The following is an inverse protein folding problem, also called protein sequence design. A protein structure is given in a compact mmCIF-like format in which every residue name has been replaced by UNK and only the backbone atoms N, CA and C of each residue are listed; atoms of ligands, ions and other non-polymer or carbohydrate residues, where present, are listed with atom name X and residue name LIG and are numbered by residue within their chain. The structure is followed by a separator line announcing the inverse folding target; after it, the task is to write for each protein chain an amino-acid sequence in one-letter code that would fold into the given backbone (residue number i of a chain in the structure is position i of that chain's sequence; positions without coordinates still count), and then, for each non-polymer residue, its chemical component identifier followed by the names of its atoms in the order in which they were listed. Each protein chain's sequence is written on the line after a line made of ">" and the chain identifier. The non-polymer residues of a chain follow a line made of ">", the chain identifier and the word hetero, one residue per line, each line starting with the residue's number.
data_IF_180893364800
#
_entry.id   IF_180893364800
#
_cell.length_a   1.000
_cell.length_b   1.000
_cell.length_c   1.000
_cell.angle_alpha   90.00
_cell.angle_beta   90.00
_cell.angle_gamma   90.00
#
_symmetry.space_group_name_H-M   'P 1'
#
loop_
_entity.id
_entity.type
_entity.pdbx_description
1 polymer ?
#
# COMPACT_ATOMS: atom_id res chain seq x y z
N UNK A 1 6.58 35.42 -16.06
CA UNK A 1 6.48 33.85 -16.03
C UNK A 1 7.51 33.87 -15.07
N UNK A 2 6.43 33.21 -13.71
CA UNK A 2 7.26 32.58 -12.94
C UNK A 2 7.54 30.55 -13.21
N UNK A 3 9.10 30.61 -13.64
CA UNK A 3 8.90 29.17 -13.46
C UNK A 3 8.65 28.56 -12.18
N UNK A 4 7.79 28.21 -11.85
CA UNK A 4 7.87 26.68 -10.58
C UNK A 4 8.45 26.02 -10.87
N UNK A 5 9.77 25.66 -10.82
CA UNK A 5 10.51 24.51 -10.51
C UNK A 5 10.04 23.79 -9.88
N UNK A 6 9.07 23.07 -10.95
CA UNK A 6 8.35 21.47 -9.72
C UNK A 6 9.77 20.34 -10.18
N UNK A 7 9.91 20.08 -9.02
CA UNK A 7 10.63 18.79 -8.92
C UNK A 7 10.20 17.76 -9.15
N UNK A 8 8.79 17.82 -9.32
CA UNK A 8 8.38 17.21 -9.90
C UNK A 8 8.77 16.33 -11.54
N UNK A 9 9.40 14.73 -10.99
CA UNK A 9 10.18 14.04 -12.61
C UNK A 9 9.15 14.57 -14.03
N UNK A 10 9.86 14.13 -14.76
CA UNK A 10 9.84 13.67 -16.28
C UNK A 10 8.05 12.74 -16.10
N UNK A 11 7.17 12.78 -16.48
CA UNK A 11 5.68 12.02 -16.12
C UNK A 11 6.15 10.93 -17.27
N UNK A 12 6.80 11.06 -17.68
CA UNK A 12 6.94 9.50 -18.77
C UNK A 12 8.05 8.79 -18.31
N UNK A 13 9.17 9.09 -17.09
CA UNK A 13 9.99 8.24 -16.66
C UNK A 13 9.61 8.48 -15.06
N UNK A 14 8.72 8.90 -14.64
CA UNK A 14 8.31 8.81 -13.29
C UNK A 14 7.16 7.92 -13.12
N UNK A 15 7.68 6.73 -11.87
CA UNK A 15 6.32 5.92 -11.39
C UNK A 15 6.23 6.53 -9.98
N UNK A 16 5.01 6.89 -9.57
CA UNK A 16 4.33 7.22 -8.29
C UNK A 16 4.26 5.93 -7.25
N UNK A 17 4.81 6.23 -6.30
CA UNK A 17 4.85 5.10 -5.38
C UNK A 17 3.56 5.84 -4.37
N UNK A 18 2.37 4.98 -4.64
CA UNK A 18 1.42 5.51 -3.86
C UNK A 18 1.19 4.64 -2.02
N UNK A 19 2.40 4.80 -1.32
CA UNK A 19 2.83 4.19 0.23
C UNK A 19 2.99 5.13 1.03
N UNK A 20 2.10 5.29 1.94
CA UNK A 20 2.45 5.68 3.50
C UNK A 20 4.12 4.93 3.66
N UNK A 21 3.85 3.75 3.70
CA UNK A 21 5.27 3.13 4.38
C UNK A 21 6.43 2.71 3.81
N UNK A 22 7.34 4.37 4.58
CA UNK A 22 8.58 4.22 3.67
C UNK A 22 9.69 2.99 3.70
N UNK A 23 9.47 1.87 4.42
CA UNK A 23 9.83 0.20 4.24
C UNK A 23 9.44 0.08 2.91
N UNK A 24 8.32 -0.31 2.93
CA UNK A 24 7.74 -0.79 1.39
C UNK A 24 8.51 -0.09 0.47
N UNK A 25 8.25 1.25 0.49
CA UNK A 25 8.98 2.24 -0.68
C UNK A 25 10.37 2.87 -0.83
N UNK A 26 11.20 2.00 0.25
CA UNK A 26 12.56 1.54 0.15
C UNK A 26 12.89 0.26 -0.51
N UNK A 27 11.82 -0.82 -0.48
CA UNK A 27 12.36 -2.08 -0.77
C UNK A 27 11.39 -2.19 -2.57
N UNK A 28 10.00 -1.26 -2.51
CA UNK A 28 9.89 -1.18 -4.45
C UNK A 28 10.39 -0.61 -5.58
N UNK A 29 11.40 0.78 -4.59
CA UNK A 29 11.77 1.33 -4.92
C UNK A 29 13.90 0.67 -5.54
N UNK A 30 14.52 -0.51 -4.45
CA UNK A 30 15.24 -0.82 -4.87
C UNK A 30 15.21 -2.55 -5.76
N UNK A 31 14.14 -2.72 -6.00
CA UNK A 31 14.03 -3.85 -6.62
C UNK A 31 13.81 -3.63 -7.83
N UNK A 32 12.77 -2.50 -8.15
CA UNK A 32 12.61 -1.87 -9.39
C UNK A 32 13.23 -1.39 -10.12
N UNK A 33 13.93 -0.66 -9.16
CA UNK A 33 14.96 0.52 -10.03
C UNK A 33 16.07 -0.97 -10.76
N UNK A 34 16.54 -2.11 -10.63
CA UNK A 34 17.19 -2.55 -11.04
C UNK A 34 16.74 -3.39 -12.03
N UNK A 35 15.19 -3.45 -12.54
CA UNK A 35 14.24 -3.99 -13.43
C UNK A 35 14.11 -2.84 -14.62
N UNK A 36 14.11 -2.05 -14.08
CA UNK A 36 13.21 -0.46 -14.85
C UNK A 36 14.62 0.42 -14.89
N UNK A 37 15.60 0.44 -15.37
CA UNK A 37 16.40 1.32 -15.40
C UNK A 37 16.07 2.86 -16.20
N UNK A 38 16.22 4.23 -15.45
CA UNK A 38 15.67 5.15 -16.47
C UNK A 38 14.51 5.29 -15.91
N UNK A 39 13.51 4.70 -15.25
CA UNK A 39 12.49 4.67 -14.44
C UNK A 39 13.10 5.73 -12.75
N UNK A 40 12.15 6.57 -12.33
CA UNK A 40 12.47 7.20 -11.14
C UNK A 40 11.29 6.63 -10.44
N UNK A 41 11.12 6.42 -9.16
CA UNK A 41 10.01 5.77 -7.89
C UNK A 41 10.05 6.96 -7.30
N UNK A 42 8.68 8.00 -6.93
CA UNK A 42 8.66 9.13 -6.23
C UNK A 42 7.85 8.61 -5.70
N UNK A 43 7.85 8.72 -4.00
CA UNK A 43 6.66 8.93 -3.42
C UNK A 43 5.28 9.91 -3.43
N UNK A 44 4.41 9.37 -3.31
CA UNK A 44 3.16 10.26 -3.59
C UNK A 44 3.36 11.60 -2.65
N UNK A 45 3.53 11.24 -1.65
CA UNK A 45 3.88 12.52 -0.47
C UNK A 45 4.74 13.78 -1.27
N UNK A 46 5.77 13.02 -1.80
CA UNK A 46 6.56 14.40 -2.69
C UNK A 46 6.35 14.82 -3.81
N UNK A 47 4.86 14.52 -4.09
CA UNK A 47 3.97 15.56 -5.18
C UNK A 47 3.56 16.07 -4.97
N UNK A 48 2.67 16.09 -3.81
CA UNK A 48 1.85 17.41 -2.72
C UNK A 48 1.40 16.33 -1.87
N UNK A 49 0.54 17.34 -1.55
CA UNK A 49 -0.61 16.72 0.12
C UNK A 49 -1.76 15.76 -0.43
N UNK A 50 -1.74 14.62 -0.71
CA UNK A 50 -3.28 14.59 -1.21
C UNK A 50 -3.68 14.17 0.23
N UNK A 51 -4.84 13.38 0.66
CA UNK A 51 -5.46 12.58 1.16
C UNK A 51 -5.60 11.56 0.58
N UNK A 52 -5.11 10.35 1.70
CA UNK A 52 -5.55 8.65 1.64
C UNK A 52 -6.98 8.67 0.95
N UNK A 53 -6.72 8.10 -0.12
CA UNK A 53 -8.65 7.20 -0.72
C UNK A 53 -8.89 6.68 0.50
N UNK A 54 -10.33 6.24 0.56
CA UNK A 54 -10.90 5.40 1.05
C UNK A 54 -10.60 4.09 0.43
N UNK A 55 -9.98 3.21 1.57
CA UNK A 55 -9.61 1.79 1.44
C UNK A 55 -10.80 0.63 1.69
N UNK A 56 -11.88 0.90 1.26
CA UNK A 56 -13.30 -0.24 1.03
C UNK A 56 -13.53 -1.10 0.11
N UNK A 57 -12.76 -1.19 -0.59
CA UNK A 57 -12.25 -2.54 -1.28
C UNK A 57 -12.45 -3.97 -0.58
N UNK A 58 -13.06 -4.94 -0.97
CA UNK A 58 -13.12 -6.36 -0.16
C UNK A 58 -12.30 -6.61 -0.30
N UNK A 59 -11.26 -6.84 -1.43
CA UNK A 59 -10.04 -7.72 -1.56
C UNK A 59 -8.29 -6.53 -1.38
N UNK A 60 -7.51 -7.45 -1.20
CA UNK A 60 -6.22 -6.59 -1.54
C UNK A 60 -6.27 -5.93 -2.74
N UNK A 61 -6.34 -6.80 -3.65
CA UNK A 61 -6.29 -6.13 -5.21
C UNK A 61 -7.23 -4.84 -5.22
N UNK A 62 -8.54 -4.76 -4.69
CA UNK A 62 -9.01 -3.99 -4.61
C UNK A 62 -8.94 -2.81 -4.20
N UNK A 63 -8.23 -2.58 -3.32
CA UNK A 63 -7.56 -1.41 -2.21
C UNK A 63 -6.32 -1.06 -2.92
N UNK A 64 -5.44 -2.16 -3.43
CA UNK A 64 -4.65 -1.47 -4.42
C UNK A 64 -4.86 -1.07 -5.47
N UNK A 65 -5.59 -1.35 -6.41
CA UNK A 65 -6.39 -0.69 -7.39
C UNK A 65 -6.55 0.97 -6.95
N UNK A 66 -7.44 0.87 -6.39
CA UNK A 66 -7.99 2.27 -5.57
C UNK A 66 -6.47 3.11 -4.97
N UNK A 67 -5.87 2.72 -4.65
CA UNK A 67 -4.75 3.96 -4.07
C UNK A 67 -3.92 4.01 -5.54
N UNK A 68 -3.45 3.65 -6.40
CA UNK A 68 -3.16 3.58 -7.44
C UNK A 68 -4.05 4.20 -8.59
N UNK A 69 -5.05 4.53 -8.67
CA UNK A 69 -6.10 4.82 -9.44
C UNK A 69 -5.97 6.20 -9.10
N UNK A 70 -6.36 6.89 -7.76
CA UNK A 70 -6.06 7.38 -6.79
C UNK A 70 -4.56 8.59 -7.26
N UNK A 71 -3.87 8.25 -7.05
CA UNK A 71 -2.26 8.48 -7.15
C UNK A 71 -2.36 9.08 -9.02
N UNK A 72 -2.58 8.16 -9.86
CA UNK A 72 -2.58 9.00 -10.88
C UNK A 72 -3.38 10.07 -11.43
N UNK A 73 -5.33 10.27 -10.85
CA UNK A 73 -6.04 10.90 -10.78
C UNK A 73 -5.42 12.19 -10.42
N UNK A 74 -5.00 12.00 -8.87
CA UNK A 74 -4.27 13.56 -8.29
C UNK A 74 -3.48 14.08 -8.46
N UNK A 75 -2.25 12.99 -9.09
CA UNK A 75 -0.75 13.56 -9.04
C UNK A 75 -0.76 14.23 -11.39
N UNK A 76 -1.45 13.57 -12.19
CA UNK A 76 -1.91 14.28 -13.47
C UNK A 76 -0.05 13.17 -13.76
N UNK A 77 0.65 12.14 -13.17
CA UNK A 77 1.47 11.05 -13.73
C UNK A 77 0.85 10.17 -14.59
N UNK A 78 1.92 9.56 -15.40
CA UNK A 78 1.52 8.73 -16.32
C UNK A 78 1.66 7.22 -15.61
N UNK A 79 2.41 7.22 -14.68
CA UNK A 79 2.77 5.53 -13.70
C UNK A 79 2.17 5.64 -12.38
N UNK A 80 1.60 4.39 -12.03
CA UNK A 80 1.64 4.62 -10.43
C UNK A 80 1.76 3.36 -9.70
N UNK A 81 2.18 2.90 -8.68
CA UNK A 81 2.12 1.84 -8.24
C UNK A 81 1.85 1.91 -6.45
N UNK A 82 0.81 0.79 -5.99
CA UNK A 82 0.56 0.87 -4.93
C UNK A 82 0.61 -1.18 -4.74
N UNK A 83 0.10 -0.91 -3.19
CA UNK A 83 -0.02 -2.19 -2.70
C UNK A 83 -1.10 -1.79 -1.39
N UNK A 84 -1.71 -3.38 -1.53
CA UNK A 84 -2.10 -3.45 -0.37
C UNK A 84 -1.73 -4.65 0.13
N UNK A 85 -1.85 -4.82 1.65
CA UNK A 85 -1.38 -6.48 1.94
C UNK A 85 -1.60 -6.27 3.60
N UNK A 86 -2.17 -7.59 4.29
CA UNK A 86 -2.20 -7.77 5.52
C UNK A 86 -2.17 -9.47 6.03
N UNK A 87 -2.35 -9.56 7.17
CA UNK A 87 -2.34 -10.76 7.99
C UNK A 87 -3.92 -11.75 7.88
N UNK A 88 -3.53 -12.84 7.13
CA UNK A 88 -4.47 -13.83 6.96
C UNK A 88 -4.19 -15.10 7.81
N UNK A 89 -5.04 -15.27 8.70
CA UNK A 89 -5.35 -16.35 9.75
C UNK A 89 -6.06 -17.40 9.34
N UNK A 90 -5.42 -18.40 9.21
CA UNK A 90 -6.53 -19.44 8.67
C UNK A 90 -8.04 -19.68 10.05
N UNK A 91 -7.52 -19.90 11.13
CA UNK A 91 -8.71 -20.05 12.54
C UNK A 91 -9.89 -19.15 12.44
N UNK A 92 -9.12 -17.97 12.20
CA UNK A 92 -10.04 -16.89 11.93
C UNK A 92 -10.92 -16.89 10.06
N UNK A 93 -11.24 -17.76 9.49
CA UNK A 93 -11.27 -17.55 7.57
C UNK A 93 -10.53 -16.64 7.16
N UNK A 94 -9.25 -16.29 7.63
CA UNK A 94 -8.76 -15.16 6.93
C UNK A 94 -8.31 -13.49 7.79
N UNK A 95 -9.45 -13.56 8.33
CA UNK A 95 -9.49 -12.29 8.97
C UNK A 95 -8.12 -12.32 9.91
N UNK A 96 -7.26 -11.13 10.23
CA UNK A 96 -8.04 -9.55 9.93
C UNK A 96 -8.04 -9.29 8.31
N UNK A 97 -7.25 -9.72 7.79
CA UNK A 97 -7.24 -9.59 5.95
C UNK A 97 -6.88 -8.64 5.70
N UNK A 98 -7.81 -7.97 5.04
CA UNK A 98 -7.68 -6.27 4.45
C UNK A 98 -7.95 -5.16 5.52
N UNK A 99 -8.50 -5.60 6.80
CA UNK A 99 -8.63 -4.59 7.88
C UNK A 99 -7.71 -5.01 8.87
N UNK A 100 -6.11 -5.58 8.72
CA UNK A 100 -5.00 -5.86 9.33
C UNK A 100 -5.02 -4.43 9.88
N UNK A 101 -4.52 -3.35 9.15
CA UNK A 101 -4.03 -2.15 10.11
C UNK A 101 -5.25 -1.06 11.07
N UNK A 102 -6.38 -1.81 10.68
CA UNK A 102 -7.42 -0.84 11.20
C UNK A 102 -8.63 -2.11 12.43
N UNK A 103 -7.66 -3.18 12.63
CA UNK A 103 -8.73 -4.37 12.79
C UNK A 103 -9.23 -3.79 14.09
N UNK A 104 -8.45 -3.50 15.15
CA UNK A 104 -9.17 -3.00 16.42
C UNK A 104 -9.56 -1.40 16.51
N UNK A 105 -9.58 -1.08 15.14
CA UNK A 105 -10.98 0.61 14.96
C UNK A 105 -9.77 1.45 14.33
N UNK A 106 -8.97 1.50 14.95
CA UNK A 106 -7.60 3.01 14.52
C UNK A 106 -6.70 2.23 13.50
N UNK A 107 -6.86 2.57 12.62
CA UNK A 107 -5.57 2.37 11.59
C UNK A 107 -3.78 2.80 12.14
N UNK A 108 -3.28 2.13 12.07
CA UNK A 108 -2.08 2.12 12.68
C UNK A 108 -1.74 1.65 13.84
N UNK A 109 -2.71 1.40 14.53
CA UNK A 109 -2.25 0.95 16.07
C UNK A 109 -2.15 -0.49 16.34
N UNK A 110 -1.17 -0.91 16.10
CA UNK A 110 -0.74 -2.26 16.00
C UNK A 110 -0.62 -3.09 16.93
N UNK A 111 -0.27 -2.07 18.17
CA UNK A 111 -0.44 -3.06 19.52
C UNK A 111 -2.00 -3.28 19.85
N UNK A 112 -3.05 -2.72 19.51
CA UNK A 112 -4.32 -2.73 19.31
C UNK A 112 -4.78 -4.23 18.42
N UNK A 113 -4.40 -3.85 17.44
CA UNK A 113 -4.68 -4.89 16.35
C UNK A 113 -4.10 -6.11 17.17
N UNK A 114 -2.44 -6.17 17.18
CA UNK A 114 -2.34 -7.43 17.79
C UNK A 114 -2.66 -7.87 19.44
N UNK A 115 -3.25 -6.87 20.07
CA UNK A 115 -4.30 -7.64 21.45
C UNK A 115 -5.49 -8.46 21.02
N UNK A 116 -6.37 -7.63 19.93
CA UNK A 116 -7.64 -8.06 19.49
C UNK A 116 -7.03 -9.54 19.12
N UNK A 117 -6.49 -9.53 18.20
CA UNK A 117 -5.89 -10.69 17.40
C UNK A 117 -5.55 -11.92 18.24
N UNK A 118 -4.75 -11.48 19.15
CA UNK A 118 -4.42 -12.76 19.93
C UNK A 118 -5.54 -12.83 21.42
N UNK A 119 -6.44 -12.23 21.23
CA UNK A 119 -7.95 -12.18 21.84
C UNK A 119 -8.59 -13.41 21.51
N UNK A 120 -8.88 -13.09 20.23
CA UNK A 120 -9.44 -14.02 18.96
C UNK A 120 -8.64 -15.18 18.84
N UNK A 121 -7.68 -15.19 19.13
CA UNK A 121 -6.99 -16.81 19.23
C UNK A 121 -6.99 -17.40 20.59
N UNK A 122 -7.41 -16.99 21.56
CA UNK A 122 -7.34 -17.17 22.77
C UNK A 122 -7.77 -18.67 22.57
N UNK A 123 -7.27 -19.96 23.53
CA UNK A 123 -7.81 -21.04 23.38
C UNK A 123 -6.93 -21.78 22.12
N UNK A 124 -7.07 -21.37 21.27
CA UNK A 124 -6.66 -21.97 19.84
C UNK A 124 -4.94 -22.44 20.34
N UNK A 125 -4.68 -23.81 20.08
CA UNK A 125 -3.82 -24.36 20.08
C UNK A 125 -2.38 -24.12 18.98
N UNK A 126 -1.29 -24.00 19.08
CA UNK A 126 0.15 -23.24 18.97
C UNK A 126 -0.28 -23.89 16.91
N UNK A 127 -0.34 -25.11 16.91
CA UNK A 127 -0.58 -26.28 15.82
C UNK A 127 -1.72 -25.89 15.20
N UNK A 128 -2.84 -24.96 15.33
CA UNK A 128 -3.67 -24.71 14.39
C UNK A 128 -3.78 -22.82 14.10
N UNK A 129 -2.49 -22.17 14.77
CA UNK A 129 -2.13 -20.47 14.28
C UNK A 129 -1.53 -20.74 13.49
N UNK A 130 -2.17 -21.45 12.47
CA UNK A 130 -1.43 -20.63 11.16
C UNK A 130 -1.69 -19.65 10.19
N UNK A 131 -0.71 -18.88 10.10
CA UNK A 131 -1.04 -17.66 9.30
C UNK A 131 -0.36 -17.45 7.82
N UNK A 132 -0.84 -16.13 7.76
CA UNK A 132 0.18 -16.00 6.38
C UNK A 132 0.14 -14.31 5.71
N UNK A 133 0.65 -13.82 5.48
CA UNK A 133 0.99 -12.31 5.12
C UNK A 133 0.57 -12.59 3.71
N UNK A 134 -0.09 -11.56 3.44
CA UNK A 134 -0.76 -11.37 1.92
C UNK A 134 -0.29 -9.66 1.34
N UNK A 135 -0.06 -9.85 0.17
CA UNK A 135 1.04 -8.47 -0.31
C UNK A 135 0.24 -8.61 -1.94
N UNK A 136 -0.49 -7.41 -2.13
CA UNK A 136 -0.59 -7.43 -3.77
C UNK A 136 -0.30 -5.81 -3.82
N UNK A 137 0.57 -5.87 -5.29
CA UNK A 137 1.08 -5.35 -6.22
C UNK A 137 0.47 -4.65 -7.12
N UNK A 138 -0.10 -3.45 -7.58
CA UNK A 138 -1.08 -3.16 -8.99
C UNK A 138 -0.05 -1.74 -8.95
N UNK A 139 0.34 -1.83 -10.33
CA UNK A 139 1.10 -0.70 -11.25
C UNK A 139 -0.42 -0.51 -12.11
N UNK A 140 -0.40 0.64 -12.63
CA UNK A 140 -1.52 1.55 -13.46
C UNK A 140 -0.71 2.65 -14.54
N UNK A 141 -1.14 2.62 -15.93
CA UNK A 141 -0.23 3.65 -16.41
C UNK A 141 -1.56 4.43 -17.37
N UNK A 142 -1.88 5.14 -17.67
CA UNK A 142 -2.76 6.12 -18.34
C UNK A 142 -1.96 5.78 -20.43
N UNK A 143 -2.58 5.05 -21.01
CA UNK A 143 -2.94 5.17 -22.37
C UNK A 143 -2.82 6.78 -23.13
#
# INVERSE_FOLDING_TARGET
>A
MVYICSSAGDPAHTIVVATGNLHKLVEIREILSRRMPGMQFVPIADLGDFADPAEDGETFHDNALIKAQAALEETGMNFAIADDSGLCVDELRGAPGVYSARWAGVHGDDEANNAKLLRKLDGVPDERRHARFHSTVVMLYRK
#
